data_IF_311323465926
#
_entry.id   IF_311323465926
#
_cell.length_a   1.000
_cell.length_b   1.000
_cell.length_c   1.000
_cell.angle_alpha   90.00
_cell.angle_beta   90.00
_cell.angle_gamma   90.00
#
_symmetry.space_group_name_H-M   'P 1'
#
loop_
_entity.id
_entity.type
_entity.pdbx_description
1 polymer ?
#
# COMPACT_ATOMS: atom_id res chain seq x y z
N UNK A 1 -13.64 0.73 -4.26
CA UNK A 1 -14.15 -0.26 -3.61
C UNK A 1 -14.16 -1.46 -4.10
N UNK A 2 -15.46 -1.64 -4.64
CA UNK A 2 -15.88 -2.92 -5.55
C UNK A 2 -15.01 -3.35 -5.90
N UNK A 3 -14.19 -3.00 -6.41
CA UNK A 3 -13.30 -3.74 -7.27
C UNK A 3 -12.37 -4.91 -6.21
N UNK A 4 -11.29 -4.07 -5.40
CA UNK A 4 -10.81 -5.20 -4.75
C UNK A 4 -11.46 -6.00 -3.69
N UNK A 5 -12.94 -5.81 -3.32
CA UNK A 5 -13.83 -6.41 -2.92
C UNK A 5 -14.33 -7.56 -3.66
N UNK A 6 -14.08 -7.47 -5.27
CA UNK A 6 -14.54 -8.44 -6.42
C UNK A 6 -13.15 -9.57 -5.98
N UNK A 7 -11.56 -8.78 -6.20
CA UNK A 7 -10.23 -9.30 -6.36
C UNK A 7 -10.10 -10.26 -5.40
N UNK A 8 -10.93 -9.65 -3.64
CA UNK A 8 -10.75 -10.80 -2.48
C UNK A 8 -8.97 -10.48 -2.16
N UNK A 9 -8.20 -9.44 -2.51
CA UNK A 9 -7.24 -8.58 -2.38
C UNK A 9 -6.68 -7.17 -2.12
N UNK A 10 -6.58 -6.81 -1.22
CA UNK A 10 -5.78 -5.64 -1.11
C UNK A 10 -4.42 -5.48 -1.23
N UNK A 11 -3.98 -4.78 -2.40
CA UNK A 11 -2.51 -4.33 -2.69
C UNK A 11 -2.05 -3.19 -2.31
N UNK A 12 -1.12 -3.72 -1.19
CA UNK A 12 -0.55 -1.88 -0.64
C UNK A 12 1.00 -1.93 -1.47
N UNK A 13 1.35 -1.06 -1.83
CA UNK A 13 3.27 -0.12 -2.26
C UNK A 13 3.22 0.26 -1.39
N UNK A 14 4.60 0.15 -0.32
CA UNK A 14 5.20 1.08 0.82
C UNK A 14 6.43 0.64 0.41
N UNK A 15 7.24 1.54 1.38
CA UNK A 15 9.01 1.99 1.28
C UNK A 15 9.17 0.85 2.52
N UNK A 16 10.13 -0.10 2.17
CA UNK A 16 10.99 -0.80 2.93
C UNK A 16 11.48 0.07 4.20
N UNK A 17 11.00 0.41 5.22
CA UNK A 17 11.66 1.66 6.05
C UNK A 17 10.76 1.05 7.04
N UNK A 18 12.07 1.61 8.34
CA UNK A 18 11.54 1.19 9.96
C UNK A 18 10.16 1.31 10.22
N UNK A 19 9.62 2.49 9.90
CA UNK A 19 8.85 3.53 10.14
C UNK A 19 7.66 3.25 9.46
N UNK A 20 7.53 2.42 8.03
CA UNK A 20 6.69 1.85 7.01
C UNK A 20 6.48 0.60 7.19
N UNK A 21 7.04 -0.48 6.91
CA UNK A 21 6.93 -1.54 6.86
C UNK A 21 8.49 -2.05 7.02
N UNK A 22 8.79 -2.82 7.86
CA UNK A 22 9.73 -4.27 8.11
C UNK A 22 9.62 -5.44 8.56
N UNK A 23 10.41 -6.41 8.53
CA UNK A 23 10.60 -7.99 8.92
C UNK A 23 10.73 -8.06 10.37
N UNK A 24 10.07 -8.18 11.43
CA UNK A 24 10.47 -8.32 12.68
C UNK A 24 11.05 -9.63 13.12
N UNK A 25 10.82 -9.66 13.96
CA UNK A 25 11.15 -11.11 14.62
C UNK A 25 9.70 -12.69 14.19
N UNK A 26 8.66 -11.78 14.62
CA UNK A 26 7.28 -12.55 14.65
C UNK A 26 6.61 -12.12 12.89
N UNK A 27 7.28 -11.63 12.06
CA UNK A 27 7.12 -11.38 10.95
C UNK A 27 6.58 -10.03 10.20
N UNK A 28 5.58 -9.78 9.58
CA UNK A 28 5.67 -8.30 8.89
C UNK A 28 5.05 -7.51 9.72
N UNK A 29 5.61 -6.10 10.01
CA UNK A 29 5.14 -5.57 11.21
C UNK A 29 5.17 -3.78 10.95
N UNK A 30 5.07 -2.60 11.68
CA UNK A 30 4.89 -1.38 10.76
C UNK A 30 3.88 -0.57 11.13
N UNK A 31 3.84 0.69 11.11
CA UNK A 31 2.79 1.49 11.65
C UNK A 31 1.70 1.40 10.14
N UNK A 32 2.27 1.60 9.40
CA UNK A 32 1.46 1.53 7.81
C UNK A 32 0.88 -0.37 7.46
N UNK A 33 2.14 -0.79 7.58
CA UNK A 33 1.71 -2.57 7.50
C UNK A 33 0.57 -2.17 8.70
N UNK A 34 0.33 -1.99 9.94
CA UNK A 34 -0.96 -2.29 10.65
C UNK A 34 -2.25 -1.75 10.71
N UNK A 35 -1.82 -0.57 9.83
CA UNK A 35 -3.52 0.24 9.34
C UNK A 35 -3.70 -0.28 8.19
N UNK A 36 -2.95 -1.11 7.18
CA UNK A 36 -3.46 -1.66 6.01
C UNK A 36 -4.42 -2.57 6.60
N UNK A 37 -3.29 -3.55 7.42
CA UNK A 37 -4.09 -4.90 7.78
C UNK A 37 -5.42 -5.10 8.31
N UNK A 38 -5.46 -3.87 8.94
CA UNK A 38 -6.60 -2.99 9.84
C UNK A 38 -8.02 -2.98 8.79
N UNK A 39 -8.00 -2.42 8.16
CA UNK A 39 -8.52 -1.99 6.71
C UNK A 39 -8.78 -3.18 6.19
N UNK A 40 -7.88 -3.96 5.22
CA UNK A 40 -7.98 -5.08 4.72
C UNK A 40 -8.92 -6.55 5.73
N UNK A 41 -8.91 -6.18 7.07
CA UNK A 41 -10.04 -6.96 7.38
C UNK A 41 -11.55 -6.22 7.73
N UNK A 42 -11.11 -4.93 7.82
CA UNK A 42 -13.00 -4.76 7.91
C UNK A 42 -13.36 -4.67 6.57
N UNK A 43 -12.39 -5.31 4.86
CA UNK A 43 -12.82 -5.12 4.08
C UNK A 43 -12.96 -6.93 3.79
N UNK A 44 -12.73 -7.59 4.40
CA UNK A 44 -13.18 -9.01 4.50
C UNK A 44 -12.17 -9.32 3.49
N UNK A 45 -10.98 -8.67 2.81
CA UNK A 45 -9.82 -9.23 1.90
C UNK A 45 -8.44 -9.76 2.45
N UNK A 46 -7.81 -10.63 1.29
CA UNK A 46 -6.30 -10.64 2.25
C UNK A 46 -5.60 -8.92 1.79
N UNK A 47 -4.35 -8.97 2.57
CA UNK A 47 -3.57 -8.37 2.42
C UNK A 47 -2.40 -8.37 1.42
N UNK A 48 -2.25 -7.99 0.68
CA UNK A 48 -1.22 -8.39 -0.15
C UNK A 48 0.17 -7.02 0.11
N UNK A 49 1.26 -6.98 0.53
CA UNK A 49 2.26 -6.20 0.73
C UNK A 49 3.30 -6.34 -0.51
N UNK A 50 3.38 -4.97 -1.20
CA UNK A 50 4.77 -4.71 -2.38
C UNK A 50 5.69 -3.56 -1.62
N UNK A 51 6.86 -4.12 -1.82
CA UNK A 51 7.40 -3.21 -1.37
C UNK A 51 8.76 -2.23 -2.82
N UNK A 52 8.98 -1.13 -2.71
CA UNK A 52 9.68 -0.26 -3.55
C UNK A 52 10.95 0.61 -2.85
N UNK A 53 11.88 0.54 -3.87
CA UNK A 53 12.68 1.25 -3.26
C UNK A 53 12.97 2.94 -3.35
N UNK A 54 11.73 3.55 -3.92
CA UNK A 54 11.67 4.85 -3.96
C UNK A 54 10.12 5.55 -4.05
N UNK A 55 9.71 6.63 -3.99
CA UNK A 55 8.28 7.23 -4.38
C UNK A 55 8.13 7.61 -5.78
N UNK A 56 9.16 7.54 -6.88
CA UNK A 56 8.89 7.46 -8.51
C UNK A 56 8.15 5.56 -9.05
N UNK A 57 8.48 5.03 -8.07
CA UNK A 57 8.36 3.62 -8.01
C UNK A 57 7.05 3.08 -7.10
N UNK A 58 6.33 3.84 -6.01
CA UNK A 58 5.23 4.20 -5.44
C UNK A 58 4.66 4.69 -6.39
N UNK A 59 4.72 5.32 -7.10
CA UNK A 59 3.73 6.37 -8.22
C UNK A 59 3.20 5.52 -9.20
N UNK A 60 4.01 4.79 -9.94
CA UNK A 60 4.36 4.26 -10.82
C UNK A 60 3.64 2.61 -10.76
N UNK A 61 3.79 2.03 -9.27
CA UNK A 61 2.81 0.90 -9.26
C UNK A 61 1.18 1.29 -8.85
N UNK A 62 1.19 2.66 -8.86
CA UNK A 62 -0.32 2.82 -8.58
C UNK A 62 -0.74 3.17 -10.08
N UNK A 63 0.02 4.00 -10.92
CA UNK A 63 -0.45 4.24 -12.46
C UNK A 63 -0.70 2.94 -12.90
N UNK A 64 0.09 1.65 -13.17
CA UNK A 64 0.10 0.62 -13.68
C UNK A 64 -1.01 -0.27 -12.97
N UNK A 65 -1.49 0.16 -11.86
CA UNK A 65 -2.57 -0.38 -11.45
C UNK A 65 -2.46 -1.89 -11.17
N UNK A 66 -0.44 -1.92 -10.35
CA UNK A 66 0.29 -3.05 -9.56
C UNK A 66 -0.47 -3.04 -8.16
N UNK A 67 -0.49 -1.97 -7.79
CA UNK A 67 -0.66 -1.80 -6.17
C UNK A 67 -2.52 -0.71 -6.03
N UNK A 68 -3.46 -1.16 -5.24
CA UNK A 68 -4.71 -0.14 -5.26
C UNK A 68 -4.65 1.26 -4.04
N UNK A 69 -3.45 0.77 -3.33
CA UNK A 69 -3.07 1.95 -2.41
C UNK A 69 -1.69 2.55 -1.91
N UNK A 70 -1.35 3.47 -1.98
CA UNK A 70 0.32 3.65 -1.39
C UNK A 70 0.20 4.09 0.39
N UNK A 71 1.45 3.08 0.97
CA UNK A 71 1.42 3.76 2.03
C UNK A 71 3.08 3.87 2.84
N UNK A 72 3.45 4.38 3.15
CA UNK A 72 4.90 5.20 2.87
C UNK A 72 5.06 6.80 3.76
N UNK A 73 4.10 7.17 4.71
CA UNK A 73 4.09 8.04 5.29
C UNK A 73 4.05 9.47 4.55
N UNK A 74 2.97 9.37 3.32
CA UNK A 74 3.20 10.31 2.19
C UNK A 74 2.46 11.53 2.86
N UNK A 75 3.34 12.89 2.28
CA UNK A 75 2.34 14.05 2.45
C UNK A 75 1.52 14.39 0.61
N UNK A 76 -0.13 14.75 1.31
CA UNK A 76 -0.47 15.29 -0.01
C UNK A 76 -0.20 16.49 -0.41
N UNK A 77 0.33 16.18 -1.15
CA UNK A 77 1.05 17.35 -2.18
C UNK A 77 0.53 17.69 -3.43
N UNK A 78 0.87 18.46 -4.26
CA UNK A 78 0.73 18.39 -6.03
C UNK A 78 1.09 17.18 -6.39
N UNK A 79 2.23 16.56 -6.10
CA UNK A 79 2.86 15.34 -6.48
C UNK A 79 1.72 14.15 -6.93
N UNK A 80 0.72 13.78 -5.74
CA UNK A 80 0.27 12.61 -5.60
C UNK A 80 -1.22 13.28 -6.21
N UNK A 81 -1.73 14.18 -6.61
CA UNK A 81 -2.94 14.62 -6.89
C UNK A 81 -4.05 13.49 -8.18
N UNK A 82 -2.68 13.70 -9.07
CA UNK A 82 -2.72 12.83 -10.08
C UNK A 82 -2.57 11.60 -10.35
N UNK A 83 -1.95 10.62 -9.32
CA UNK A 83 -1.40 9.33 -9.69
C UNK A 83 -2.76 8.28 -9.73
N UNK A 84 -2.94 7.25 -10.62
CA UNK A 84 -3.47 6.46 -10.95
C UNK A 84 -4.50 6.75 -10.94
N UNK A 85 -4.99 8.31 -12.02
CA UNK A 85 -5.85 8.42 -12.15
C UNK A 85 -5.85 7.52 -13.83
N UNK A 86 -7.36 7.24 -14.08
CA UNK A 86 -7.65 6.67 -15.40
C UNK A 86 -6.88 8.00 -16.77
#
# INVERSE_FOLDING_TARGET
MDQIRAQGELRVVTLNLPTCYYIGPQGPTGLDYDLARKFADELGVRLKILTVPDEAALQAALASGRADIAAAQITADAAWQHVGEP
#
